data_IF_894907340463
#
_entry.id   IF_894907340463
#
_cell.length_a   1.000
_cell.length_b   1.000
_cell.length_c   1.000
_cell.angle_alpha   90.00
_cell.angle_beta   90.00
_cell.angle_gamma   90.00
#
_symmetry.space_group_name_H-M   'P 1'
#
loop_
_entity.id
_entity.type
_entity.pdbx_description
1 polymer ?
#
# COMPACT_ATOMS: atom_id res chain seq x y z
N UNK A 1 1.81 14.24 19.74
CA UNK A 1 2.90 13.59 19.37
C UNK A 1 3.04 12.41 18.11
N UNK A 2 1.69 12.19 17.74
CA UNK A 2 1.80 10.93 16.76
C UNK A 2 2.35 11.62 15.28
N UNK A 3 2.37 12.52 15.05
CA UNK A 3 2.81 13.49 14.03
C UNK A 3 4.39 13.28 13.78
N UNK A 4 4.93 12.87 15.08
CA UNK A 4 6.68 13.04 15.18
C UNK A 4 6.97 11.41 15.17
N UNK A 5 5.70 10.86 15.68
CA UNK A 5 5.94 9.03 15.15
C UNK A 5 5.70 8.40 14.12
N UNK A 6 4.92 8.99 13.16
CA UNK A 6 4.79 8.45 11.75
C UNK A 6 5.44 9.28 11.12
N UNK A 7 6.81 10.47 11.47
CA UNK A 7 7.37 10.60 10.78
C UNK A 7 8.46 9.76 11.04
N UNK A 8 8.76 9.68 12.29
CA UNK A 8 9.84 8.38 12.90
C UNK A 8 9.75 7.16 12.39
N UNK A 9 8.31 6.56 11.93
CA UNK A 9 8.17 5.52 11.26
C UNK A 9 8.35 5.02 9.82
N UNK A 10 8.90 6.28 9.09
CA UNK A 10 8.99 6.57 7.81
C UNK A 10 10.56 6.50 7.32
N UNK A 11 10.96 7.92 7.86
CA UNK A 11 12.35 8.04 7.60
C UNK A 11 13.86 8.42 8.85
N UNK A 12 12.89 7.91 10.38
CA UNK A 12 13.73 8.73 11.52
C UNK A 12 14.39 6.56 12.17
N UNK A 13 14.82 7.39 13.28
CA UNK A 13 15.05 6.14 13.84
C UNK A 13 13.65 6.03 14.87
N UNK A 14 13.68 4.53 15.12
CA UNK A 14 12.86 4.13 15.89
C UNK A 14 12.85 4.98 17.43
N UNK A 15 11.66 5.64 17.47
CA UNK A 15 11.02 6.04 18.96
C UNK A 15 10.63 5.07 19.81
N UNK A 16 11.53 4.95 21.00
CA UNK A 16 10.69 4.07 22.06
C UNK A 16 10.20 4.86 22.94
N UNK A 17 8.92 4.61 23.56
CA UNK A 17 7.82 4.97 24.64
C UNK A 17 8.73 4.38 26.28
N UNK A 18 8.68 5.50 26.81
CA UNK A 18 9.03 5.03 28.33
C UNK A 18 8.45 4.02 28.91
N UNK A 19 8.56 3.25 29.40
CA UNK A 19 8.17 1.86 30.22
C UNK A 19 7.33 2.40 31.82
N UNK A 20 7.72 3.47 31.35
CA UNK A 20 6.70 4.13 32.92
C UNK A 20 5.30 4.74 32.51
N UNK A 21 4.86 5.46 31.27
CA UNK A 21 4.21 5.84 30.49
C UNK A 21 2.91 4.51 30.88
N UNK A 22 1.87 5.50 30.97
CA UNK A 22 0.64 4.73 31.10
C UNK A 22 0.09 4.93 29.43
N UNK A 23 -0.68 3.81 28.87
CA UNK A 23 -0.64 4.17 27.44
C UNK A 23 -2.14 3.47 26.94
N UNK A 24 -3.19 4.42 27.18
CA UNK A 24 -4.35 4.03 26.95
C UNK A 24 -4.43 2.52 25.48
N UNK A 25 -5.49 1.23 25.83
CA UNK A 25 -5.79 0.69 24.83
C UNK A 25 -6.06 1.23 23.43
N UNK A 26 -5.38 0.81 22.69
CA UNK A 26 -6.06 1.10 21.12
C UNK A 26 -7.39 0.90 20.64
N UNK A 27 -8.45 1.60 20.03
CA UNK A 27 -8.87 0.81 19.09
C UNK A 27 -9.43 0.75 17.39
N UNK A 28 -8.35 0.24 17.09
CA UNK A 28 -8.43 0.74 15.65
C UNK A 28 -9.84 0.41 14.86
N UNK A 29 -10.52 1.02 13.74
CA UNK A 29 -11.89 1.49 13.61
C UNK A 29 -11.38 1.23 11.97
N UNK A 30 -12.06 1.46 11.16
CA UNK A 30 -12.65 1.69 9.82
C UNK A 30 -12.78 3.34 9.67
N UNK A 31 -12.90 3.80 10.29
CA UNK A 31 -12.98 5.61 10.13
C UNK A 31 -14.10 5.63 9.13
N UNK A 32 -15.41 5.26 9.44
CA UNK A 32 -16.34 5.20 8.91
C UNK A 32 -16.51 4.40 7.28
N UNK A 33 -15.55 4.02 6.73
CA UNK A 33 -15.78 2.95 5.65
C UNK A 33 -16.51 1.62 6.02
N UNK A 34 -16.83 0.95 4.85
CA UNK A 34 -16.72 -0.24 5.05
C UNK A 34 -15.79 -1.27 4.74
N UNK A 35 -14.43 -0.88 4.63
CA UNK A 35 -13.09 -1.74 4.77
C UNK A 35 -12.02 -0.77 3.85
N UNK A 36 -11.37 -0.73 4.79
CA UNK A 36 -9.68 0.13 4.59
C UNK A 36 -9.03 -0.58 3.85
N UNK A 37 -8.33 -0.89 2.99
CA UNK A 37 -7.42 -1.64 2.18
C UNK A 37 -5.90 -0.97 2.30
N UNK A 38 -5.13 -2.11 2.88
CA UNK A 38 -3.45 -1.79 2.81
C UNK A 38 -3.10 -2.90 1.84
N UNK A 39 -3.07 -1.99 0.21
CA UNK A 39 -2.57 -2.82 -0.87
C UNK A 39 -0.97 -2.81 -0.95
N UNK A 40 0.19 -3.84 -0.08
CA UNK A 40 1.30 -3.78 -0.50
C UNK A 40 2.11 -5.21 -1.00
N UNK A 41 3.13 -5.08 -1.85
CA UNK A 41 3.81 -5.83 -2.66
C UNK A 41 4.39 -7.35 -1.47
N UNK A 42 3.60 -8.03 -1.67
CA UNK A 42 4.30 -9.22 -0.57
C UNK A 42 5.89 -9.44 -0.41
N UNK A 43 6.56 -9.25 -1.21
CA UNK A 43 7.66 -9.46 -1.12
C UNK A 43 8.77 -7.78 -0.48
N UNK A 44 7.91 -6.96 -0.06
CA UNK A 44 8.06 -5.54 0.53
C UNK A 44 7.81 -5.17 2.02
N UNK A 45 7.65 -6.18 2.65
CA UNK A 45 7.98 -6.64 4.30
C UNK A 45 8.12 -5.30 4.84
N UNK A 46 9.15 -4.72 4.43
CA UNK A 46 9.62 -3.57 5.51
C UNK A 46 8.65 -2.57 5.25
N UNK A 47 8.21 -1.91 3.76
CA UNK A 47 7.31 -1.22 3.59
C UNK A 47 5.73 -1.66 4.32
N UNK A 48 5.90 -2.93 3.97
CA UNK A 48 4.02 -3.31 4.96
C UNK A 48 4.42 -3.05 6.51
N UNK A 49 5.19 -3.41 7.24
CA UNK A 49 5.03 -3.39 8.04
C UNK A 49 5.30 -1.97 8.77
N UNK A 50 5.97 -0.90 8.06
CA UNK A 50 5.88 0.82 8.37
C UNK A 50 4.51 0.94 8.15
N UNK A 51 3.91 0.46 7.71
CA UNK A 51 2.51 1.12 7.02
C UNK A 51 1.78 0.34 8.55
N UNK A 52 1.76 -0.63 8.60
CA UNK A 52 1.16 -1.35 9.55
C UNK A 52 1.10 -0.58 10.71
N UNK A 53 2.15 -0.35 10.85
CA UNK A 53 2.95 0.33 12.40
C UNK A 53 2.41 2.14 12.46
N UNK A 54 2.52 2.97 11.27
CA UNK A 54 1.53 4.32 10.90
C UNK A 54 0.70 4.02 11.11
N UNK A 55 -0.52 2.73 10.86
CA UNK A 55 -1.85 2.63 10.89
C UNK A 55 -2.41 2.11 12.29
N UNK A 56 -1.57 1.59 12.84
CA UNK A 56 -1.69 1.17 14.51
C UNK A 56 -1.77 2.74 15.01
N UNK A 57 -0.85 3.71 15.14
CA UNK A 57 -0.61 4.41 15.63
C UNK A 57 -1.79 5.85 15.34
N UNK A 58 -2.30 5.66 13.82
CA UNK A 58 -3.48 6.10 13.73
C UNK A 58 -5.05 5.75 14.05
N UNK A 59 -4.69 4.24 14.43
CA UNK A 59 -6.08 3.71 14.94
C UNK A 59 -6.48 3.22 13.99
N UNK A 60 -6.46 3.05 13.09
CA UNK A 60 -6.94 2.75 11.89
C UNK A 60 -6.48 0.85 11.45
N UNK A 61 -8.01 0.29 11.16
CA UNK A 61 -8.28 -1.34 11.09
C UNK A 61 -8.15 -2.02 9.40
N UNK A 62 -7.00 -1.83 8.88
CA UNK A 62 -6.76 -2.29 7.31
C UNK A 62 -7.18 -3.68 7.35
N UNK A 63 -8.07 -3.60 6.01
CA UNK A 63 -7.91 -5.27 5.39
C UNK A 63 -6.27 -5.34 4.19
N UNK A 64 -5.47 -5.80 4.86
CA UNK A 64 -4.25 -6.15 4.06
C UNK A 64 -4.02 -7.24 2.40
N UNK A 65 -3.71 -6.50 1.89
CA UNK A 65 -3.90 -7.38 0.53
C UNK A 65 -2.58 -7.63 0.09
N UNK A 66 -2.21 -8.42 -0.67
CA UNK A 66 -1.35 -8.62 -1.47
C UNK A 66 -1.17 -7.85 -2.93
N UNK A 67 -0.76 -7.05 -3.00
CA UNK A 67 -0.29 -6.45 -4.34
C UNK A 67 -0.09 -7.16 -5.44
N UNK A 68 -0.56 -6.88 -6.82
CA UNK A 68 -0.48 -7.60 -7.98
C UNK A 68 1.40 -7.27 -8.11
N UNK A 69 3.01 -8.14 -8.43
CA UNK A 69 3.48 -7.80 -8.82
C UNK A 69 3.89 -7.23 -9.92
N UNK A 70 4.09 -6.35 -10.66
CA UNK A 70 4.37 -5.84 -11.76
C UNK A 70 5.49 -6.96 -12.13
N UNK A 71 6.37 -6.87 -11.95
CA UNK A 71 7.31 -7.73 -12.45
C UNK A 71 7.60 -8.94 -12.49
N UNK A 72 6.55 -9.75 -11.80
CA UNK A 72 5.94 -11.23 -12.27
C UNK A 72 4.95 -11.33 -13.63
N UNK A 73 4.51 -10.10 -13.86
CA UNK A 73 3.62 -10.30 -15.49
C UNK A 73 4.20 -10.21 -16.73
N UNK A 74 4.24 -11.14 -17.00
CA UNK A 74 5.27 -11.57 -18.15
C UNK A 74 3.64 -11.13 -19.80
N UNK A 75 3.87 -11.11 -20.55
CA UNK A 75 3.53 -10.57 -21.92
C UNK A 75 1.88 -11.67 -22.18
N UNK A 76 2.48 -13.22 -22.05
CA UNK A 76 1.33 -14.01 -21.66
C UNK A 76 0.61 -14.03 -21.01
N UNK A 77 0.77 -13.53 -19.54
CA UNK A 77 -0.26 -13.46 -17.99
C UNK A 77 -1.32 -12.36 -18.92
N UNK A 78 -0.46 -11.10 -18.69
CA UNK A 78 -1.24 -10.16 -19.52
C UNK A 78 -2.46 -10.52 -20.87
N UNK A 79 -1.92 -10.88 -21.67
CA UNK A 79 -3.01 -11.48 -23.10
C UNK A 79 -4.07 -12.51 -22.46
N UNK A 80 -3.67 -13.61 -21.08
CA UNK A 80 -4.49 -14.43 -20.64
C UNK A 80 -6.10 -13.75 -19.37
N UNK A 81 -5.06 -12.72 -19.14
CA UNK A 81 -6.12 -11.68 -18.50
C UNK A 81 -6.72 -10.89 -19.77
N UNK A 82 -6.77 -11.12 -20.62
CA UNK A 82 -7.76 -10.39 -21.51
C UNK A 82 -7.70 -8.36 -21.60
N UNK A 83 -6.44 -8.51 -21.11
CA UNK A 83 -5.86 -7.11 -20.78
C UNK A 83 -5.00 -6.13 -21.86
N UNK A 84 -5.69 -5.31 -22.65
CA UNK A 84 -5.02 -4.61 -23.42
C UNK A 84 -4.78 -3.04 -23.63
N UNK A 85 -3.08 -2.64 -22.93
CA UNK A 85 -3.15 -1.95 -23.49
C UNK A 85 -3.82 -0.76 -24.76
N UNK A 86 -4.33 0.18 -24.76
CA UNK A 86 -5.05 0.62 -25.47
C UNK A 86 -3.87 1.41 -26.64
N UNK A 87 -3.86 0.79 -27.83
CA UNK A 87 -2.88 1.13 -28.27
C UNK A 87 -3.10 2.46 -29.16
N UNK A 88 -1.32 2.97 -29.07
CA UNK A 88 -1.34 4.95 -29.46
C UNK A 88 -1.56 5.53 -27.75
N UNK A 89 -1.96 4.79 -26.61
CA UNK A 89 -2.37 5.37 -25.47
C UNK A 89 -0.34 6.21 -25.14
N UNK A 90 -0.27 7.09 -24.75
CA UNK A 90 1.05 7.57 -24.11
C UNK A 90 0.48 8.45 -22.54
N UNK A 91 1.11 8.21 -21.73
CA UNK A 91 0.45 9.22 -20.90
C UNK A 91 1.25 10.98 -21.37
N UNK A 92 -0.40 11.62 -21.06
CA UNK A 92 0.27 13.00 -21.57
C UNK A 92 1.35 13.93 -20.87
N UNK A 93 1.71 13.44 -19.56
CA UNK A 93 2.48 13.75 -18.80
C UNK A 93 4.10 13.31 -19.00
N UNK A 94 3.95 12.00 -18.66
CA UNK A 94 5.57 11.54 -18.99
C UNK A 94 5.92 10.92 -20.66
N UNK A 95 5.02 10.94 -20.97
CA UNK A 95 5.40 10.93 -22.51
C UNK A 95 5.80 9.29 -23.29
N UNK A 96 5.16 8.36 -21.89
CA UNK A 96 5.38 6.66 -22.39
C UNK A 96 4.38 5.92 -22.02
N UNK A 97 4.50 4.93 -22.63
CA UNK A 97 3.18 3.89 -22.05
C UNK A 97 3.59 3.17 -20.87
N UNK A 98 2.71 2.29 -20.33
CA UNK A 98 2.27 1.95 -19.29
C UNK A 98 3.63 1.38 -18.40
N UNK A 99 3.93 1.24 -17.81
CA UNK A 99 5.38 0.32 -16.97
C UNK A 99 5.07 -0.35 -16.31
N UNK A 100 4.82 -1.93 -16.33
CA UNK A 100 4.50 -3.25 -15.46
C UNK A 100 4.46 -2.86 -14.03
N UNK A 101 4.82 -1.72 -13.83
CA UNK A 101 4.63 -1.42 -12.25
C UNK A 101 3.16 -1.28 -12.16
N UNK A 102 2.63 0.03 -13.07
CA UNK A 102 1.47 0.79 -13.20
C UNK A 102 0.36 -0.35 -13.25
N UNK A 103 0.74 -1.61 -14.52
CA UNK A 103 -0.33 -2.27 -14.66
C UNK A 103 -0.52 -2.93 -13.38
N UNK A 104 0.68 -3.65 -12.70
CA UNK A 104 0.14 -4.02 -11.34
C UNK A 104 -0.45 -3.25 -10.16
N UNK A 105 -0.05 -1.91 -10.40
CA UNK A 105 -1.03 -1.14 -9.52
C UNK A 105 -2.33 -1.12 -9.75
N UNK A 106 -2.84 -1.00 -11.41
CA UNK A 106 -3.84 -0.92 -11.91
C UNK A 106 -5.11 -2.64 -11.19
N UNK A 107 -4.05 -3.35 -11.34
CA UNK A 107 -4.88 -4.86 -11.32
C UNK A 107 -4.88 -4.96 -9.77
N UNK A 108 -4.31 -4.25 -8.85
CA UNK A 108 -4.29 -4.62 -7.49
C UNK A 108 -5.55 -3.68 -6.82
N UNK A 109 -5.95 -2.80 -7.46
CA UNK A 109 -7.36 -1.83 -7.19
C UNK A 109 -8.37 -2.25 -7.88
N UNK A 110 -8.19 -2.77 -9.30
CA UNK A 110 -9.43 -3.71 -9.95
C UNK A 110 -9.57 -4.34 -8.64
N UNK A 111 -8.93 -5.42 -8.06
CA UNK A 111 -9.35 -6.80 -7.24
C UNK A 111 -10.07 -6.37 -6.29
N UNK A 112 -10.30 -5.02 -5.45
CA UNK A 112 -10.90 -4.81 -3.91
C UNK A 112 -12.12 -4.07 -4.62
N UNK A 113 -12.31 -3.65 -6.19
CA UNK A 113 -13.29 -2.56 -6.26
C UNK A 113 -14.24 -3.55 -7.04
#
# INVERSE_FOLDING_TARGET
FVHLVLEAIVDGPPMARSRHLYVPPKHPTKIGFDEVFLINLARRVDRRQRMLESLSELEIAPLVVDAVDGRSLNSSSIKKLGINLLQGYYDPFSGRTLTKGEVGCFLSHHRVW
#
